data_IF_269692135335
#
_entry.id   IF_269692135335
#
_cell.length_a   1.000
_cell.length_b   1.000
_cell.length_c   1.000
_cell.angle_alpha   90.00
_cell.angle_beta   90.00
_cell.angle_gamma   90.00
#
_symmetry.space_group_name_H-M   'P 1'
#
loop_
_entity.id
_entity.type
_entity.pdbx_description
1 polymer ?
2 non-polymer ?
3 non-polymer ?
4 non-polymer ?
5 water ?
#
# COMPACT_ATOMS: atom_id res chain seq x y z
N UNK A 4 -22.25 22.12 -5.62
CA UNK A 4 -21.52 21.00 -4.92
C UNK A 4 -20.59 20.26 -5.91
N UNK A 5 -20.82 20.41 -7.24
CA UNK A 5 -20.01 19.80 -8.34
C UNK A 5 -18.52 20.02 -8.09
N UNK A 6 -17.74 18.94 -8.00
CA UNK A 6 -16.37 19.00 -7.47
C UNK A 6 -15.68 17.65 -7.67
N UNK A 7 -14.48 17.65 -8.24
CA UNK A 7 -13.62 16.45 -8.37
C UNK A 7 -12.28 16.68 -7.66
N UNK A 8 -11.91 15.77 -6.75
CA UNK A 8 -10.64 15.85 -5.98
C UNK A 8 -9.76 14.67 -6.36
N UNK A 9 -8.50 14.94 -6.70
CA UNK A 9 -7.49 13.91 -6.99
C UNK A 9 -6.49 13.84 -5.82
N UNK A 10 -6.14 12.62 -5.45
CA UNK A 10 -5.05 12.33 -4.48
C UNK A 10 -4.19 11.25 -5.07
N UNK A 11 -2.96 11.17 -4.59
CA UNK A 11 -1.90 10.27 -5.10
C UNK A 11 -1.52 9.31 -3.99
N UNK A 12 -1.42 8.03 -4.31
CA UNK A 12 -0.86 6.97 -3.44
C UNK A 12 0.39 6.46 -4.13
N UNK A 13 1.41 6.05 -3.37
CA UNK A 13 2.55 5.25 -3.88
C UNK A 13 2.52 3.90 -3.18
N UNK A 14 2.44 2.84 -3.96
CA UNK A 14 2.68 1.46 -3.50
C UNK A 14 4.08 1.05 -3.99
N UNK A 15 4.79 0.27 -3.20
CA UNK A 15 6.14 -0.17 -3.55
C UNK A 15 6.58 -1.32 -2.72
N UNK A 16 7.71 -1.87 -3.09
CA UNK A 16 8.30 -3.00 -2.37
C UNK A 16 9.79 -2.97 -2.62
N UNK A 17 10.52 -3.48 -1.65
CA UNK A 17 11.96 -3.72 -1.62
C UNK A 17 12.17 -5.20 -1.30
N UNK A 18 13.14 -5.82 -1.93
CA UNK A 18 13.53 -7.21 -1.65
C UNK A 18 15.03 -7.35 -1.86
N UNK A 19 15.68 -8.13 -1.01
CA UNK A 19 17.09 -8.52 -1.16
C UNK A 19 17.28 -9.90 -0.50
N UNK A 20 18.43 -10.50 -0.72
CA UNK A 20 18.87 -11.79 -0.09
C UNK A 20 19.03 -11.59 1.42
N UNK A 21 18.44 -12.49 2.21
CA UNK A 21 18.81 -12.76 3.62
C UNK A 21 20.21 -13.35 3.59
N UNK A 22 21.10 -12.89 4.47
CA UNK A 22 22.46 -13.47 4.65
C UNK A 22 22.33 -14.90 5.19
N UNK A 23 21.49 -15.04 6.24
CA UNK A 23 21.14 -16.32 6.94
C UNK A 23 19.75 -16.78 6.50
N UNK A 24 19.60 -17.58 5.41
CA UNK A 24 18.34 -18.28 5.17
C UNK A 24 17.71 -18.82 6.48
N UNK A 25 16.47 -18.41 6.76
CA UNK A 25 15.74 -18.55 8.05
C UNK A 25 15.60 -20.03 8.46
N UNK A 26 14.99 -20.26 9.64
CA UNK A 26 14.64 -21.59 10.22
C UNK A 26 13.62 -22.33 9.32
N UNK A 27 13.14 -21.73 8.23
CA UNK A 27 12.37 -22.47 7.19
C UNK A 27 13.00 -22.25 5.79
N UNK A 28 14.31 -21.89 5.76
CA UNK A 28 15.08 -21.73 4.50
C UNK A 28 14.55 -20.57 3.63
N UNK A 29 14.29 -19.41 4.24
CA UNK A 29 13.86 -18.17 3.54
C UNK A 29 15.10 -17.49 2.97
N UNK A 30 15.11 -17.28 1.66
CA UNK A 30 16.26 -16.72 0.90
C UNK A 30 16.21 -15.18 0.86
N UNK A 31 15.04 -14.58 1.10
CA UNK A 31 14.85 -13.11 0.94
C UNK A 31 14.16 -12.48 2.13
N UNK A 32 14.47 -11.20 2.35
CA UNK A 32 13.69 -10.25 3.14
C UNK A 32 13.01 -9.28 2.18
N UNK A 33 11.78 -8.96 2.47
CA UNK A 33 11.04 -7.99 1.64
C UNK A 33 10.17 -7.13 2.51
N UNK A 34 9.78 -6.02 1.93
CA UNK A 34 9.01 -4.95 2.56
C UNK A 34 8.12 -4.36 1.48
N UNK A 35 6.82 -4.32 1.75
CA UNK A 35 5.83 -3.71 0.85
C UNK A 35 5.18 -2.56 1.62
N UNK A 36 4.79 -1.51 0.92
CA UNK A 36 4.25 -0.31 1.58
C UNK A 36 3.22 0.37 0.70
N UNK A 37 2.51 1.26 1.36
CA UNK A 37 1.64 2.31 0.81
C UNK A 37 2.02 3.61 1.51
N UNK A 38 2.18 4.69 0.77
CA UNK A 38 2.58 5.99 1.31
C UNK A 38 2.00 7.06 0.40
N UNK A 39 2.00 8.31 0.88
CA UNK A 39 1.75 9.49 0.05
C UNK A 39 3.02 10.00 -0.57
N UNK A 40 2.95 10.91 -1.55
CA UNK A 40 4.10 11.73 -1.96
C UNK A 40 4.61 12.64 -0.83
N UNK A 41 5.87 13.10 -0.95
CA UNK A 41 6.52 14.02 0.01
C UNK A 41 5.57 15.19 0.34
N UNK A 42 5.46 15.54 1.62
CA UNK A 42 4.62 16.68 2.09
C UNK A 42 3.11 16.36 2.04
N UNK A 43 2.69 15.13 1.79
CA UNK A 43 1.25 14.74 1.87
C UNK A 43 1.04 13.77 3.01
N UNK A 44 -0.04 13.92 3.76
CA UNK A 44 -0.37 13.02 4.90
C UNK A 44 -1.66 12.24 4.57
N UNK A 45 -1.52 11.07 3.97
CA UNK A 45 -2.67 10.24 3.51
C UNK A 45 -3.47 9.72 4.72
N UNK A 46 -2.93 9.83 5.94
CA UNK A 46 -3.64 9.39 7.14
C UNK A 46 -4.91 10.21 7.26
N UNK A 47 -4.96 11.41 6.66
CA UNK A 47 -6.19 12.27 6.74
C UNK A 47 -7.39 11.57 6.08
N UNK A 48 -7.20 10.79 5.02
CA UNK A 48 -8.33 10.13 4.30
C UNK A 48 -8.21 8.61 4.32
N UNK A 49 -7.14 8.03 4.83
CA UNK A 49 -6.96 6.56 4.86
C UNK A 49 -7.31 6.02 6.27
N UNK A 50 -8.35 5.20 6.36
CA UNK A 50 -8.81 4.60 7.64
C UNK A 50 -7.79 3.53 8.05
N UNK A 51 -7.38 2.72 7.07
CA UNK A 51 -6.43 1.60 7.28
C UNK A 51 -6.00 1.04 5.93
N UNK A 52 -4.94 0.27 5.97
CA UNK A 52 -4.45 -0.53 4.80
C UNK A 52 -4.32 -1.96 5.27
N UNK A 53 -4.84 -2.84 4.44
CA UNK A 53 -4.80 -4.29 4.67
C UNK A 53 -3.98 -4.91 3.57
N UNK A 54 -2.90 -5.58 3.95
CA UNK A 54 -2.05 -6.41 3.08
C UNK A 54 -2.42 -7.88 3.22
N UNK A 55 -2.90 -8.52 2.15
CA UNK A 55 -3.29 -9.95 2.17
C UNK A 55 -2.09 -10.77 1.68
N UNK A 56 -1.28 -11.28 2.60
CA UNK A 56 -0.06 -12.05 2.28
C UNK A 56 -0.48 -13.45 1.76
N UNK A 57 0.49 -14.18 1.22
CA UNK A 57 0.33 -15.59 0.80
C UNK A 57 -0.30 -16.38 1.96
N UNK A 58 -1.23 -17.28 1.66
CA UNK A 58 -1.93 -18.15 2.66
C UNK A 58 -0.92 -18.91 3.53
N UNK A 59 0.37 -19.00 3.15
CA UNK A 59 1.42 -19.78 3.87
C UNK A 59 1.98 -18.97 5.04
N UNK A 60 1.71 -17.67 5.11
CA UNK A 60 2.16 -16.82 6.24
C UNK A 60 1.24 -17.03 7.42
N UNK A 61 1.77 -16.99 8.67
CA UNK A 61 0.93 -16.87 9.85
C UNK A 61 0.17 -15.52 9.81
N UNK A 62 -1.13 -15.57 10.15
CA UNK A 62 -2.08 -14.42 10.19
C UNK A 62 -1.88 -13.57 8.94
N UNK A 63 -2.22 -14.07 7.74
CA UNK A 63 -1.87 -13.40 6.49
C UNK A 63 -2.60 -12.08 6.19
N UNK A 64 -3.66 -11.80 6.93
CA UNK A 64 -4.39 -10.52 6.87
C UNK A 64 -3.66 -9.52 7.78
N UNK A 65 -2.78 -8.71 7.22
CA UNK A 65 -1.98 -7.74 8.02
C UNK A 65 -2.61 -6.37 7.89
N UNK A 66 -2.93 -5.75 9.01
CA UNK A 66 -3.70 -4.46 9.11
C UNK A 66 -2.73 -3.42 9.66
N UNK A 67 -2.59 -2.31 8.96
CA UNK A 67 -1.97 -1.06 9.47
C UNK A 67 -3.05 0.01 9.56
N UNK A 68 -3.45 0.38 10.76
CA UNK A 68 -4.46 1.44 11.02
C UNK A 68 -3.81 2.83 11.03
N UNK A 69 -2.48 2.92 11.04
CA UNK A 69 -1.78 4.23 11.01
C UNK A 69 -0.41 4.04 10.35
N UNK A 70 0.20 5.13 9.87
CA UNK A 70 1.47 5.02 9.17
C UNK A 70 2.53 4.56 10.17
N UNK A 71 3.57 3.83 9.73
CA UNK A 71 3.74 3.47 8.33
C UNK A 71 2.79 2.34 7.92
N UNK A 72 2.25 2.42 6.71
CA UNK A 72 1.47 1.32 6.11
C UNK A 72 2.44 0.39 5.42
N UNK A 73 2.88 -0.66 6.12
CA UNK A 73 3.97 -1.50 5.57
C UNK A 73 3.95 -2.89 6.22
N UNK A 74 4.45 -3.87 5.50
CA UNK A 74 4.68 -5.24 6.03
C UNK A 74 6.11 -5.58 5.67
N UNK A 75 6.84 -6.17 6.60
CA UNK A 75 8.21 -6.65 6.43
C UNK A 75 8.23 -8.14 6.76
N UNK A 76 8.68 -8.96 5.83
CA UNK A 76 8.65 -10.43 5.99
C UNK A 76 9.88 -11.00 5.31
N UNK A 77 10.07 -12.30 5.50
CA UNK A 77 11.06 -13.13 4.78
C UNK A 77 10.31 -14.13 3.94
N UNK A 78 10.93 -14.62 2.86
CA UNK A 78 10.28 -15.56 1.97
C UNK A 78 11.24 -16.28 1.07
N UNK A 79 10.71 -17.14 0.25
CA UNK A 79 11.51 -17.81 -0.79
C UNK A 79 11.03 -17.38 -2.19
N UNK A 80 9.78 -16.88 -2.33
CA UNK A 80 9.17 -16.61 -3.65
C UNK A 80 8.32 -15.34 -3.59
N UNK A 81 8.19 -14.65 -4.74
CA UNK A 81 7.26 -13.53 -4.91
C UNK A 81 5.87 -14.08 -5.05
N UNK A 82 4.86 -13.24 -4.90
CA UNK A 82 3.44 -13.65 -5.09
C UNK A 82 2.65 -12.39 -5.36
N UNK A 83 1.40 -12.57 -5.74
CA UNK A 83 0.44 -11.47 -6.00
C UNK A 83 -0.27 -11.15 -4.69
N UNK A 84 -0.14 -9.90 -4.26
CA UNK A 84 -0.59 -9.45 -2.95
C UNK A 84 -1.75 -8.50 -3.15
N UNK A 85 -2.99 -8.92 -2.79
CA UNK A 85 -4.08 -7.96 -2.68
C UNK A 85 -3.71 -6.92 -1.63
N UNK A 86 -3.92 -5.63 -1.94
CA UNK A 86 -3.79 -4.52 -0.97
C UNK A 86 -5.08 -3.71 -0.97
N UNK A 87 -5.74 -3.58 0.19
CA UNK A 87 -6.95 -2.77 0.33
C UNK A 87 -6.60 -1.52 1.09
N UNK A 88 -6.96 -0.39 0.54
CA UNK A 88 -6.83 0.92 1.17
C UNK A 88 -8.22 1.40 1.52
N UNK A 89 -8.55 1.37 2.78
CA UNK A 89 -9.89 1.79 3.27
C UNK A 89 -9.87 3.30 3.51
N UNK A 90 -10.96 3.98 3.17
CA UNK A 90 -11.07 5.46 3.26
C UNK A 90 -11.91 5.84 4.48
N UNK A 91 -11.64 6.98 5.06
CA UNK A 91 -12.48 7.63 6.12
C UNK A 91 -13.69 8.34 5.45
N UNK A 92 -14.47 7.61 4.67
CA UNK A 92 -15.56 8.13 3.79
C UNK A 92 -16.87 7.54 4.28
N UNK A 93 -17.94 8.33 4.37
CA UNK A 93 -19.26 7.83 4.83
C UNK A 93 -20.05 7.21 3.67
N UNK A 94 -19.77 7.60 2.41
CA UNK A 94 -20.49 7.05 1.23
C UNK A 94 -19.51 6.25 0.36
N UNK A 95 -19.89 5.98 -0.89
CA UNK A 95 -19.11 5.16 -1.85
C UNK A 95 -18.16 6.09 -2.60
N UNK A 96 -16.92 5.65 -2.89
CA UNK A 96 -16.41 4.35 -2.46
C UNK A 96 -15.76 4.36 -1.07
N UNK A 97 -15.76 3.21 -0.43
CA UNK A 97 -15.30 3.02 0.96
C UNK A 97 -13.87 2.57 0.97
N UNK A 98 -13.41 2.00 -0.12
CA UNK A 98 -12.07 1.42 -0.23
C UNK A 98 -11.68 1.32 -1.71
N UNK A 99 -10.45 0.99 -1.96
CA UNK A 99 -9.94 0.60 -3.30
C UNK A 99 -9.00 -0.57 -3.08
N UNK A 100 -9.14 -1.65 -3.85
CA UNK A 100 -8.19 -2.80 -3.91
C UNK A 100 -7.18 -2.54 -5.03
N UNK A 101 -5.96 -3.02 -4.81
CA UNK A 101 -4.88 -3.15 -5.80
C UNK A 101 -4.40 -4.59 -5.72
N UNK A 102 -3.99 -5.13 -6.86
CA UNK A 102 -3.28 -6.41 -6.99
C UNK A 102 -1.80 -6.08 -7.15
N UNK A 103 -1.01 -6.28 -6.11
CA UNK A 103 0.40 -5.86 -6.11
C UNK A 103 1.26 -7.07 -6.47
N UNK A 104 2.15 -6.87 -7.43
CA UNK A 104 3.10 -7.90 -7.90
C UNK A 104 4.33 -7.83 -7.00
N UNK A 105 4.36 -8.61 -5.93
CA UNK A 105 5.52 -8.67 -5.03
C UNK A 105 6.51 -9.68 -5.61
N UNK A 106 7.52 -9.21 -6.33
CA UNK A 106 8.54 -10.07 -6.98
C UNK A 106 9.92 -9.86 -6.32
N UNK A 107 10.70 -10.92 -6.24
CA UNK A 107 12.02 -10.92 -5.55
C UNK A 107 13.14 -10.79 -6.60
N UNK A 108 14.34 -10.43 -6.18
CA UNK A 108 15.54 -10.46 -7.07
C UNK A 108 16.07 -11.90 -7.09
N UNK A 109 16.10 -12.53 -8.24
CA UNK A 109 16.63 -13.91 -8.36
C UNK A 109 17.96 -13.86 -9.10
N UNK A 110 18.63 -15.03 -9.21
CA UNK A 110 19.91 -15.23 -9.97
C UNK A 110 20.94 -14.16 -9.57
N UNK A 111 21.11 -13.94 -8.26
CA UNK A 111 22.02 -12.93 -7.70
C UNK A 111 21.92 -11.58 -8.42
N UNK A 112 20.71 -11.10 -8.70
CA UNK A 112 20.48 -9.72 -9.27
C UNK A 112 20.48 -8.72 -8.12
N UNK A 113 20.71 -7.41 -8.40
CA UNK A 113 20.72 -6.40 -7.34
C UNK A 113 19.36 -6.37 -6.63
N UNK A 114 19.27 -5.76 -5.43
CA UNK A 114 17.99 -5.66 -4.73
C UNK A 114 16.95 -4.96 -5.63
N UNK A 115 15.69 -5.31 -5.40
CA UNK A 115 14.51 -4.69 -6.04
C UNK A 115 14.16 -3.46 -5.22
N UNK A 116 13.83 -2.38 -5.90
CA UNK A 116 13.34 -1.13 -5.28
C UNK A 116 12.35 -0.49 -6.26
N UNK A 117 11.07 -0.86 -6.15
CA UNK A 117 10.01 -0.51 -7.12
C UNK A 117 8.96 0.38 -6.43
N UNK A 118 8.39 1.25 -7.23
CA UNK A 118 7.34 2.17 -6.85
C UNK A 118 6.27 2.15 -7.95
N UNK A 119 5.04 2.11 -7.54
CA UNK A 119 3.87 2.15 -8.41
C UNK A 119 3.02 3.32 -7.95
N UNK A 120 2.85 4.31 -8.79
CA UNK A 120 2.12 5.54 -8.45
C UNK A 120 0.70 5.41 -8.95
N UNK A 121 -0.26 5.65 -8.07
CA UNK A 121 -1.69 5.48 -8.36
C UNK A 121 -2.36 6.82 -8.12
N UNK A 122 -3.22 7.25 -9.03
CA UNK A 122 -4.02 8.46 -8.86
C UNK A 122 -5.46 8.03 -8.57
N UNK A 123 -6.04 8.57 -7.55
CA UNK A 123 -7.45 8.33 -7.21
C UNK A 123 -8.24 9.60 -7.52
N UNK A 124 -9.32 9.47 -8.27
CA UNK A 124 -10.24 10.57 -8.59
C UNK A 124 -11.53 10.37 -7.77
N UNK A 125 -11.87 11.32 -6.93
CA UNK A 125 -13.16 11.35 -6.18
C UNK A 125 -14.08 12.40 -6.82
N UNK A 126 -15.13 11.93 -7.45
CA UNK A 126 -16.21 12.77 -8.03
C UNK A 126 -17.19 13.13 -6.92
N UNK A 127 -17.47 14.42 -6.72
CA UNK A 127 -18.54 14.93 -5.82
C UNK A 127 -18.46 14.24 -4.46
N UNK A 128 -17.28 14.24 -3.80
CA UNK A 128 -17.19 13.72 -2.43
C UNK A 128 -18.03 14.62 -1.52
N UNK A 129 -18.57 14.07 -0.42
CA UNK A 129 -19.26 14.87 0.63
C UNK A 129 -18.34 16.00 1.12
N UNK A 130 -18.92 17.02 1.76
CA UNK A 130 -18.15 18.09 2.46
C UNK A 130 -17.07 17.49 3.35
N UNK A 131 -17.46 16.59 4.25
CA UNK A 131 -16.57 15.99 5.29
C UNK A 131 -15.38 15.30 4.59
N UNK A 132 -15.64 14.43 3.61
CA UNK A 132 -14.56 13.65 2.95
C UNK A 132 -13.70 14.56 2.05
N UNK A 133 -14.33 15.52 1.36
CA UNK A 133 -13.59 16.54 0.57
C UNK A 133 -12.54 17.18 1.48
N UNK A 134 -12.90 17.50 2.72
CA UNK A 134 -12.04 18.20 3.71
C UNK A 134 -10.81 17.33 3.99
N UNK A 135 -11.04 16.04 4.26
CA UNK A 135 -9.98 15.02 4.53
C UNK A 135 -9.05 14.90 3.32
N UNK A 136 -9.58 14.78 2.10
CA UNK A 136 -8.75 14.63 0.88
C UNK A 136 -7.86 15.87 0.72
N UNK A 137 -8.39 17.06 1.00
CA UNK A 137 -7.64 18.31 0.76
C UNK A 137 -6.60 18.46 1.87
N UNK A 138 -6.96 18.11 3.12
CA UNK A 138 -6.03 18.10 4.29
C UNK A 138 -4.85 17.22 3.96
N UNK A 139 -5.09 16.10 3.26
CA UNK A 139 -4.05 15.10 2.89
C UNK A 139 -3.17 15.65 1.77
N UNK A 140 -3.53 16.77 1.14
CA UNK A 140 -2.81 17.33 -0.02
C UNK A 140 -3.45 16.97 -1.36
N UNK A 141 -4.71 16.52 -1.34
CA UNK A 141 -5.56 16.40 -2.53
C UNK A 141 -5.74 17.73 -3.23
N UNK A 142 -6.06 17.68 -4.53
CA UNK A 142 -6.15 18.86 -5.42
C UNK A 142 -7.49 18.83 -6.17
N UNK A 143 -8.19 19.94 -6.20
CA UNK A 143 -9.46 20.07 -6.95
C UNK A 143 -9.18 20.21 -8.44
N UNK A 144 -9.95 19.48 -9.26
CA UNK A 144 -9.86 19.51 -10.76
C UNK A 144 -11.29 19.61 -11.31
#
# INVERSE_FOLDING_TARGET
SMDNQCTVQVRLELGHRAQLRKKPTTEGFTHDWMVFVRGPEQCDIQHFVEKVVFWLHDSFPKPRRVCKEPPYKVEESGYAGFIMPIEVHFKNKEEPRKVCFTYDLFLNLEGNPPVNHLRCEKLTFNNPTTEFRYKLLRAGGVMVMPEGAHHHHHH
#
